data_IF_180314245947
#
_entry.id   IF_180314245947
#
_cell.length_a   1.000
_cell.length_b   1.000
_cell.length_c   1.000
_cell.angle_alpha   90.00
_cell.angle_beta   90.00
_cell.angle_gamma   90.00
#
_symmetry.space_group_name_H-M   'P 1'
#
loop_
_entity.id
_entity.type
_entity.pdbx_description
1 polymer ?
#
# COMPACT_ATOMS: atom_id res chain seq x y z
N UNK A 1 -17.21 13.58 12.45
CA UNK A 1 -16.97 12.62 13.01
C UNK A 1 -15.78 12.31 13.41
N UNK A 2 -15.17 12.00 14.95
CA UNK A 2 -13.83 11.49 14.92
C UNK A 2 -13.39 10.65 14.67
N UNK A 3 -12.42 10.36 13.82
CA UNK A 3 -11.36 9.48 13.27
C UNK A 3 -10.39 9.23 14.38
N UNK A 4 -9.61 8.02 14.26
CA UNK A 4 -8.12 7.64 15.26
C UNK A 4 -7.62 6.73 14.09
N UNK A 5 -7.01 7.41 13.34
CA UNK A 5 -6.27 6.57 12.06
C UNK A 5 -4.67 6.04 12.99
N UNK A 6 -4.83 4.97 12.92
CA UNK A 6 -3.86 3.90 14.08
C UNK A 6 -3.35 3.07 13.05
N UNK A 7 -1.60 3.65 12.17
CA UNK A 7 -0.91 2.97 11.11
C UNK A 7 1.20 3.35 11.70
N UNK A 8 1.83 3.03 10.78
CA UNK A 8 3.25 3.38 10.63
C UNK A 8 3.12 4.92 9.88
N UNK A 9 3.55 5.55 10.79
CA UNK A 9 3.97 7.34 10.14
C UNK A 9 5.40 7.38 10.30
N UNK A 10 6.55 7.69 9.20
CA UNK A 10 7.92 8.05 9.57
C UNK A 10 7.92 9.25 10.35
N UNK A 11 9.04 9.31 11.00
CA UNK A 11 9.56 10.86 11.87
C UNK A 11 10.27 11.15 10.46
N UNK A 12 10.72 10.82 9.28
CA UNK A 12 11.24 11.60 8.02
C UNK A 12 10.82 11.51 7.04
N UNK A 13 10.62 12.74 7.10
CA UNK A 13 9.25 13.55 6.09
C UNK A 13 9.64 13.07 4.70
N UNK A 14 10.82 12.95 4.54
CA UNK A 14 10.91 11.95 2.47
C UNK A 14 10.22 10.54 2.89
N UNK A 15 10.43 10.34 3.72
CA UNK A 15 9.15 8.96 3.60
C UNK A 15 7.83 8.82 3.85
N UNK A 16 7.42 8.69 2.94
CA UNK A 16 5.99 8.87 2.45
C UNK A 16 5.67 7.54 2.55
N UNK A 17 4.48 7.06 4.03
CA UNK A 17 4.67 6.20 4.24
C UNK A 17 2.87 5.57 4.05
N UNK A 18 2.15 3.95 3.41
CA UNK A 18 1.15 3.62 2.99
C UNK A 18 0.18 4.61 3.82
N UNK A 19 0.41 4.60 5.06
CA UNK A 19 -0.82 4.87 6.63
C UNK A 19 -1.24 6.47 6.10
N UNK A 20 0.34 7.33 5.83
CA UNK A 20 0.41 8.52 5.60
C UNK A 20 -0.67 9.16 4.00
N UNK A 21 -1.13 8.02 3.36
CA UNK A 21 -2.00 8.18 2.34
C UNK A 21 -3.00 8.39 2.50
N UNK A 22 -4.05 7.77 3.88
CA UNK A 22 -5.24 8.08 3.97
C UNK A 22 -5.67 9.19 4.72
N UNK A 23 -4.23 9.95 5.23
CA UNK A 23 -4.73 10.94 6.05
C UNK A 23 -6.05 12.20 5.18
N UNK A 24 -5.41 12.63 4.16
CA UNK A 24 -5.92 13.39 3.28
C UNK A 24 -7.50 13.11 2.72
N UNK A 25 -7.69 11.84 2.18
CA UNK A 25 -8.80 11.21 1.42
C UNK A 25 -9.97 11.03 3.00
N UNK A 26 -9.54 10.78 3.99
CA UNK A 26 -10.20 10.41 5.37
C UNK A 26 -10.68 11.86 5.20
N UNK A 27 -9.78 13.07 5.61
CA UNK A 27 -10.05 14.51 6.12
C UNK A 27 -11.53 14.77 5.07
N UNK A 28 -11.28 14.59 3.69
CA UNK A 28 -11.95 14.99 2.44
C UNK A 28 -13.38 14.39 3.13
N UNK A 29 -13.32 13.17 2.86
CA UNK A 29 -14.47 12.52 3.68
C UNK A 29 -15.51 13.29 4.91
N UNK A 30 -14.97 14.02 5.81
CA UNK A 30 -15.29 15.24 6.81
C UNK A 30 -15.19 14.58 8.53
N UNK A 31 -14.52 13.60 8.28
CA UNK A 31 -13.52 12.95 9.56
C UNK A 31 -12.63 13.91 10.30
N UNK A 32 -12.41 14.35 11.28
CA UNK A 32 -11.76 14.93 12.65
C UNK A 32 -10.48 13.79 12.77
N UNK A 33 -9.88 14.01 11.77
CA UNK A 33 -8.64 13.00 11.77
C UNK A 33 -7.72 13.12 12.92
N UNK A 34 -7.38 12.02 13.64
CA UNK A 34 -5.73 11.88 14.47
C UNK A 34 -5.57 11.04 14.24
N UNK A 35 -3.64 10.90 14.09
CA UNK A 35 -3.07 9.75 13.78
C UNK A 35 -2.28 9.05 15.30
N UNK A 36 -1.81 8.15 15.24
CA UNK A 36 -1.23 7.27 16.08
C UNK A 36 -0.23 6.27 15.28
N UNK A 37 0.81 6.44 16.20
CA UNK A 37 2.15 5.60 15.42
C UNK A 37 2.23 4.60 16.14
N UNK A 38 1.96 3.49 16.22
CA UNK A 38 2.00 2.24 16.89
C UNK A 38 3.77 1.56 16.29
N UNK A 39 4.55 1.79 15.54
CA UNK A 39 5.74 2.13 15.51
C UNK A 39 6.76 2.85 16.19
N UNK A 40 6.62 3.36 17.54
CA UNK A 40 7.58 4.34 18.07
C UNK A 40 9.06 3.64 18.16
N UNK A 41 10.16 4.23 17.87
CA UNK A 41 11.24 3.57 18.37
C UNK A 41 11.48 4.14 19.89
N UNK A 42 11.41 3.07 20.66
CA UNK A 42 11.72 3.25 22.02
C UNK A 42 12.81 3.18 22.36
N UNK A 43 13.73 3.83 23.29
CA UNK A 43 14.70 4.20 23.60
C UNK A 43 16.03 2.32 24.04
N UNK A 44 15.24 1.43 24.49
CA UNK A 44 14.73 0.18 24.57
C UNK A 44 15.56 -0.42 23.15
N UNK A 45 16.57 -0.24 22.66
CA UNK A 45 17.13 -0.60 21.21
C UNK A 45 17.83 -2.47 21.44
N UNK A 46 17.18 -3.26 22.02
CA UNK A 46 17.49 -4.90 22.30
C UNK A 46 17.06 -5.63 21.16
N UNK A 47 18.47 -6.94 21.09
CA UNK A 47 17.70 -7.82 20.51
C UNK A 47 16.82 -8.81 21.49
N UNK A 48 16.89 -8.18 22.83
CA UNK A 48 15.82 -9.13 23.47
C UNK A 48 14.57 -9.40 23.96
N UNK A 49 14.04 -10.58 23.97
CA UNK A 49 12.37 -11.34 23.96
C UNK A 49 11.75 -10.02 24.92
N UNK A 50 12.10 -9.74 25.85
CA UNK A 50 11.47 -9.28 26.65
C UNK A 50 11.34 -7.71 26.63
N UNK A 51 11.87 -6.73 25.87
CA UNK A 51 11.78 -5.85 25.46
C UNK A 51 11.24 -5.44 24.44
N UNK A 52 11.24 -6.71 23.24
CA UNK A 52 9.77 -6.65 22.55
C UNK A 52 8.33 -6.57 23.26
N UNK A 53 8.41 -7.45 24.23
CA UNK A 53 7.16 -7.48 25.04
C UNK A 53 6.57 -6.11 26.14
N UNK A 54 7.53 -5.90 26.50
CA UNK A 54 7.91 -4.20 27.21
C UNK A 54 7.12 -3.16 26.52
N UNK A 55 7.90 -2.86 24.99
CA UNK A 55 7.79 -1.85 23.96
C UNK A 55 5.80 -2.23 23.53
N UNK A 56 5.43 -3.84 23.46
CA UNK A 56 4.24 -3.60 22.70
C UNK A 56 3.05 -2.90 24.03
N UNK A 57 3.07 -3.47 25.33
CA UNK A 57 2.58 -3.09 26.55
C UNK A 57 2.53 -1.44 26.72
N UNK A 58 3.68 -1.10 26.20
CA UNK A 58 3.71 0.65 26.85
C UNK A 58 2.79 1.53 25.11
N UNK A 59 3.14 0.93 24.45
CA UNK A 59 2.34 1.10 22.73
C UNK A 59 0.72 0.69 23.08
N UNK A 60 0.47 -0.39 23.68
CA UNK A 60 -1.28 -0.61 23.99
C UNK A 60 -1.37 0.31 24.92
N UNK A 61 -0.88 0.45 26.22
CA UNK A 61 -1.21 1.61 27.08
C UNK A 61 -1.42 3.02 26.72
N UNK A 62 -0.69 3.32 25.54
CA UNK A 62 -0.67 4.64 24.69
C UNK A 62 -1.48 4.87 23.72
N UNK A 63 -1.49 3.84 23.09
CA UNK A 63 -3.18 3.22 22.41
C UNK A 63 -4.19 3.75 23.02
N UNK A 64 -5.34 3.18 24.08
CA UNK A 64 -5.85 2.89 24.97
C UNK A 64 -5.56 4.76 25.40
N UNK A 65 -4.62 5.54 26.03
CA UNK A 65 -4.88 6.46 26.56
C UNK A 65 -5.21 7.63 25.61
N UNK A 66 -4.63 7.27 24.49
CA UNK A 66 -4.87 8.55 23.39
C UNK A 66 -6.55 8.33 22.93
N UNK A 67 -7.33 6.71 22.88
CA UNK A 67 -8.60 7.12 22.65
C UNK A 67 -9.59 7.11 23.38
N UNK A 68 -8.85 7.11 24.95
CA UNK A 68 -9.80 7.60 25.54
C UNK A 68 -9.89 9.16 25.72
N UNK A 69 -8.54 9.79 25.05
CA UNK A 69 -8.95 11.38 25.80
C UNK A 69 -9.55 12.14 24.31
N UNK A 70 -8.97 11.16 23.14
CA UNK A 70 -9.70 11.21 22.36
C UNK A 70 -11.31 11.29 21.69
N UNK A 71 -11.73 10.36 22.02
CA UNK A 71 -13.00 9.31 21.71
C UNK A 71 -13.52 9.45 20.47
N UNK A 72 -12.64 8.35 19.75
CA UNK A 72 -12.94 8.36 18.28
C UNK A 72 -14.41 7.59 18.17
N UNK A 73 -14.99 8.02 16.88
CA UNK A 73 -16.30 7.44 16.28
C UNK A 73 -15.91 6.06 15.69
N UNK A 74 -14.96 6.55 14.90
CA UNK A 74 -13.89 5.38 14.45
C UNK A 74 -12.63 5.12 14.35
N UNK A 75 -12.03 3.83 15.22
CA UNK A 75 -10.71 3.79 15.30
C UNK A 75 -10.08 2.96 14.07
N UNK A 76 -9.63 3.27 12.78
CA UNK A 76 -9.47 2.80 11.45
C UNK A 76 -7.93 2.46 11.88
N UNK A 77 -7.26 0.93 11.74
CA UNK A 77 -6.30 0.55 11.55
C UNK A 77 -5.40 -0.16 10.51
N UNK A 78 -4.15 0.39 9.72
CA UNK A 78 -3.61 -0.02 8.83
C UNK A 78 -2.59 -1.01 9.31
N UNK A 79 -2.59 -1.94 9.16
CA UNK A 79 -1.72 -3.04 9.68
C UNK A 79 -1.91 -3.78 11.45
N UNK A 80 -1.64 -2.89 11.95
CA UNK A 80 -1.51 -2.45 13.69
C UNK A 80 -0.73 -3.83 14.33
N UNK A 81 0.23 -4.63 13.86
CA UNK A 81 0.08 -6.47 14.11
C UNK A 81 0.43 -6.35 15.46
N UNK A 82 1.05 -5.19 16.43
CA UNK A 82 1.50 -5.34 17.72
C UNK A 82 0.57 -5.50 18.46
N UNK A 83 -0.93 -4.57 18.28
CA UNK A 83 -2.18 -4.05 19.12
C UNK A 83 -2.84 -5.14 19.25
N UNK A 84 -2.67 -5.49 21.07
CA UNK A 84 -3.49 -6.57 21.23
C UNK A 84 -5.16 -6.57 21.56
N UNK A 85 -5.58 -7.42 21.20
CA UNK A 85 -7.07 -8.13 21.24
C UNK A 85 -7.66 -7.48 22.56
N UNK A 86 -7.13 -7.57 23.78
CA UNK A 86 -7.75 -6.92 24.92
C UNK A 86 -7.25 -4.85 24.88
N UNK A 87 -6.83 -4.11 24.11
CA UNK A 87 -6.54 -3.03 24.00
C UNK A 87 -7.59 -2.72 23.17
N UNK A 88 -7.99 -3.39 21.82
CA UNK A 88 -9.09 -3.20 21.12
C UNK A 88 -10.46 -3.55 21.91
N UNK A 89 -10.70 -4.41 22.51
CA UNK A 89 -12.09 -4.48 23.30
C UNK A 89 -12.36 -3.63 24.55
N UNK A 90 -10.97 -3.26 24.85
CA UNK A 90 -10.94 -1.76 25.98
C UNK A 90 -11.48 -0.92 25.27
N UNK A 91 -10.81 0.17 24.13
CA UNK A 91 -11.05 1.42 23.46
C UNK A 91 -12.53 0.90 23.03
N UNK A 92 -13.32 -0.56 22.71
CA UNK A 92 -14.55 -0.98 21.75
C UNK A 92 -15.76 -0.29 23.45
N UNK A 93 -15.26 -0.62 24.17
CA UNK A 93 -16.25 -0.83 25.40
C UNK A 93 -16.41 0.86 25.95
N UNK A 94 -15.06 1.19 25.95
CA UNK A 94 -14.82 2.74 27.07
C UNK A 94 -15.32 4.01 25.76
N UNK A 95 -15.09 3.92 24.52
CA UNK A 95 -15.55 4.77 23.68
C UNK A 95 -16.33 4.64 22.50
N UNK A 96 -16.74 3.44 22.63
CA UNK A 96 -17.76 2.95 21.50
C UNK A 96 -17.51 3.46 20.25
N UNK A 97 -16.12 3.08 19.77
CA UNK A 97 -15.91 3.26 18.77
C UNK A 97 -15.68 2.06 17.40
N UNK A 98 -16.28 2.03 16.72
CA UNK A 98 -16.09 1.23 15.18
C UNK A 98 -15.09 1.20 15.05
N UNK A 99 -14.84 -0.52 15.08
CA UNK A 99 -13.35 -1.14 14.60
C UNK A 99 -12.86 -1.56 13.39
N UNK A 100 -12.42 -0.69 12.48
CA UNK A 100 -11.67 -1.11 11.15
C UNK A 100 -10.37 -1.76 11.29
N UNK A 101 -10.17 -2.75 10.12
CA UNK A 101 -8.44 -2.85 9.35
C UNK A 101 -8.48 -2.92 8.18
N UNK A 102 -7.75 -2.70 7.85
CA UNK A 102 -6.69 -2.60 6.50
C UNK A 102 -6.00 -3.46 6.30
N UNK A 103 -5.44 -4.58 6.57
CA UNK A 103 -4.06 -5.66 6.48
C UNK A 103 -3.93 -5.93 5.44
N UNK A 104 -2.60 -4.81 4.92
CA UNK A 104 -1.75 -4.98 3.38
C UNK A 104 -0.89 -6.32 3.21
N UNK A 105 -1.13 -6.85 4.12
CA UNK A 105 -0.19 -8.62 4.09
C UNK A 105 -0.95 -9.43 4.66
N UNK A 106 -0.66 -10.60 4.10
CA UNK A 106 -1.42 -11.77 4.68
C UNK A 106 -1.57 -12.19 6.26
N UNK A 107 -2.86 -11.64 6.83
CA UNK A 107 -2.45 -11.80 8.44
C UNK A 107 -2.38 -13.06 8.98
N UNK A 108 -2.40 -14.23 8.30
CA UNK A 108 -1.87 -15.56 8.37
C UNK A 108 -0.86 -16.00 8.17
N UNK A 109 0.29 -15.29 7.78
CA UNK A 109 1.90 -15.33 7.33
C UNK A 109 2.35 -14.48 8.40
N UNK A 110 2.60 -15.74 9.05
CA UNK A 110 3.37 -14.94 10.99
C UNK A 110 4.95 -15.60 10.56
N UNK A 111 5.13 -15.64 9.56
CA UNK A 111 6.87 -15.82 9.17
C UNK A 111 7.28 -14.26 8.98
N UNK A 112 8.34 -13.99 9.12
CA UNK A 112 8.74 -12.72 8.51
C UNK A 112 8.32 -11.40 9.46
N UNK A 113 7.90 -11.18 10.47
CA UNK A 113 7.24 -9.87 10.67
C UNK A 113 6.06 -9.58 9.89
N UNK A 114 5.72 -10.31 9.07
CA UNK A 114 4.49 -10.21 8.35
C UNK A 114 3.08 -10.11 9.33
N UNK A 115 2.83 -10.75 10.26
CA UNK A 115 1.62 -10.76 10.54
C UNK A 115 2.61 -11.14 12.31
N UNK A 116 1.26 -11.47 13.44
CA UNK A 116 1.53 -11.81 14.76
C UNK A 116 0.27 -12.47 15.04
N UNK A 117 0.25 -13.13 16.18
CA UNK A 117 -0.47 -14.34 16.95
C UNK A 117 -1.84 -13.10 17.36
N UNK A 118 -1.27 -11.48 17.75
CA UNK A 118 -2.09 -10.57 17.89
C UNK A 118 -3.21 -10.19 17.14
N UNK A 119 -2.82 -9.92 15.83
CA UNK A 119 -3.58 -10.07 14.38
C UNK A 119 -4.48 -10.72 14.25
N UNK A 120 -4.09 -11.95 14.76
CA UNK A 120 -5.06 -13.25 14.33
C UNK A 120 -5.85 -13.35 15.00
N UNK A 121 -5.70 -13.29 16.45
CA UNK A 121 -6.60 -13.23 17.53
C UNK A 121 -7.42 -12.06 17.68
N UNK A 122 -6.87 -10.78 17.31
CA UNK A 122 -7.85 -9.86 16.95
C UNK A 122 -8.63 -9.28 15.92
N UNK A 123 -8.52 -10.39 14.91
CA UNK A 123 -9.84 -10.78 13.51
C UNK A 123 -11.31 -10.25 14.02
N UNK A 124 -11.47 -11.42 15.24
CA UNK A 124 -13.19 -11.76 15.50
C UNK A 124 -13.13 -10.41 16.76
N UNK A 125 -12.56 -9.16 17.01
CA UNK A 125 -12.50 -8.00 17.75
C UNK A 125 -13.37 -6.77 16.83
N UNK A 126 -12.61 -6.41 15.63
CA UNK A 126 -12.93 -5.80 14.68
C UNK A 126 -14.10 -5.84 13.96
N UNK A 127 -14.81 -4.91 13.96
CA UNK A 127 -16.19 -4.47 13.41
C UNK A 127 -16.09 -5.05 11.71
N UNK A 128 -14.96 -4.47 11.46
CA UNK A 128 -15.20 -4.62 9.71
C UNK A 128 -13.56 -4.65 9.53
N UNK A 129 -13.17 -5.53 8.98
CA UNK A 129 -12.11 -5.89 8.07
C UNK A 129 -11.65 -6.02 6.27
N UNK A 130 -11.05 -5.06 6.20
CA UNK A 130 -10.48 -5.08 5.01
C UNK A 130 -9.38 -5.34 4.69
N UNK A 131 -9.48 -6.47 3.50
CA UNK A 131 -8.39 -7.39 2.49
C UNK A 131 -8.53 -6.89 1.46
N UNK A 132 -7.17 -6.82 0.45
CA UNK A 132 -6.52 -6.59 -0.75
C UNK A 132 -6.70 -7.94 -1.49
N UNK A 133 -7.04 -9.19 -1.09
CA UNK A 133 -7.18 -10.04 -1.94
C UNK A 133 -8.40 -11.00 -1.50
N UNK A 134 -9.04 -11.66 -2.90
CA UNK A 134 -9.94 -12.17 -2.54
C UNK A 134 -10.30 -14.34 -1.80
N UNK A 135 -8.66 -14.51 -2.19
CA UNK A 135 -8.22 -15.56 -1.55
C UNK A 135 -8.31 -15.89 -0.14
N UNK A 136 -7.93 -14.76 0.65
CA UNK A 136 -8.05 -14.41 2.34
C UNK A 136 -9.58 -14.74 2.58
N UNK A 137 -10.57 -14.11 2.25
CA UNK A 137 -12.04 -14.30 2.84
C UNK A 137 -12.16 -15.59 3.45
N UNK A 138 -12.12 -16.49 3.06
CA UNK A 138 -12.30 -17.85 3.64
C UNK A 138 -11.48 -17.94 4.93
N UNK A 139 -10.56 -17.88 4.68
CA UNK A 139 -9.66 -18.02 6.32
C UNK A 139 -10.09 -17.15 6.95
N UNK A 140 -10.42 -15.48 6.69
CA UNK A 140 -11.28 -14.39 7.59
C UNK A 140 -12.33 -15.00 7.96
N UNK A 141 -13.79 -15.59 7.76
CA UNK A 141 -14.30 -15.89 7.95
C UNK A 141 -13.93 -16.83 9.12
N UNK A 142 -13.52 -17.94 8.81
CA UNK A 142 -13.08 -19.03 9.69
C UNK A 142 -12.43 -18.61 11.15
N UNK A 143 -11.63 -17.55 10.88
CA UNK A 143 -11.16 -16.61 11.94
C UNK A 143 -11.98 -15.91 13.26
N UNK A 144 -13.06 -15.56 12.29
CA UNK A 144 -14.58 -15.30 13.66
C UNK A 144 -14.56 -13.72 12.66
N UNK A 145 -14.22 -13.67 11.64
CA UNK A 145 -14.16 -11.93 11.27
C UNK A 145 -15.94 -11.77 11.07
N UNK A 146 -16.43 -10.71 11.57
CA UNK A 146 -17.71 -10.35 11.41
C UNK A 146 -18.04 -9.81 10.21
N UNK A 147 -17.51 -8.85 9.35
CA UNK A 147 -17.83 -8.44 8.34
C UNK A 147 -16.31 -7.87 7.63
N UNK A 148 -16.36 -8.33 5.91
CA UNK A 148 -15.35 -8.39 5.46
C UNK A 148 -15.75 -7.13 4.38
N UNK A 149 -14.73 -6.77 3.74
CA UNK A 149 -14.90 -5.91 2.77
C UNK A 149 -13.60 -6.18 1.29
N UNK A 150 -13.54 -6.52 0.11
CA UNK A 150 -12.50 -6.06 -0.24
C UNK A 150 -12.17 -5.08 -0.63
N UNK A 151 -11.12 -4.16 -0.04
CA UNK A 151 -10.04 -3.52 -0.10
C UNK A 151 -8.62 -3.19 -1.10
N UNK A 152 -9.07 -3.19 -2.90
CA UNK A 152 -7.48 -3.67 -3.37
C UNK A 152 -6.45 -2.21 -2.69
N UNK A 153 -5.26 -2.37 -2.70
CA UNK A 153 -4.64 -1.45 -2.67
C UNK A 153 -4.78 -0.42 -3.89
N UNK A 154 -5.11 1.38 -3.26
CA UNK A 154 -4.91 2.37 -4.01
C UNK A 154 -4.08 2.95 -3.91
N UNK A 155 -4.10 3.95 -4.70
CA UNK A 155 -2.78 5.47 -4.96
C UNK A 155 -3.55 6.67 -4.01
N UNK A 156 -2.85 7.58 -4.25
CA UNK A 156 -2.93 8.66 -3.19
C UNK A 156 -2.96 9.64 -4.64
N UNK A 157 -4.29 10.11 -4.45
CA UNK A 157 -4.68 11.17 -5.39
C UNK A 157 -4.24 12.52 -5.72
N UNK A 158 -3.49 12.99 -4.26
CA UNK A 158 -2.83 13.70 -3.98
C UNK A 158 -1.41 14.35 -4.55
N UNK A 159 -0.88 13.11 -4.18
CA UNK A 159 0.53 12.40 -4.69
C UNK A 159 0.69 12.55 -5.84
N UNK A 160 -0.28 11.70 -6.64
CA UNK A 160 0.17 11.45 -8.23
C UNK A 160 -0.94 12.35 -9.27
N UNK A 161 -1.75 13.29 -8.99
CA UNK A 161 -2.38 14.28 -9.46
C UNK A 161 -1.09 15.33 -9.71
N UNK A 162 -0.35 15.23 -8.41
CA UNK A 162 0.66 16.34 -8.89
C UNK A 162 1.43 16.30 -10.23
N UNK A 163 2.08 17.50 -11.31
CA UNK A 163 2.56 17.31 -11.97
C UNK A 163 3.84 17.06 -11.86
N UNK A 164 4.89 16.40 -12.44
CA UNK A 164 6.07 16.01 -12.18
C UNK A 164 6.92 16.84 -13.08
N UNK A 165 8.14 17.87 -12.28
CA UNK A 165 9.35 18.75 -13.55
C UNK A 165 10.38 17.51 -13.79
N UNK A 166 10.53 17.30 -15.10
CA UNK A 166 11.78 16.52 -15.01
C UNK A 166 13.54 17.56 -15.39
N UNK A 167 13.77 17.23 -14.59
CA UNK A 167 14.80 18.03 -15.19
C UNK A 167 16.04 17.25 -15.84
N UNK A 168 17.20 18.30 -16.55
CA UNK A 168 17.87 17.18 -17.30
C UNK A 168 19.16 16.37 -16.50
N UNK A 169 19.10 16.91 -14.74
CA UNK A 169 20.07 16.27 -14.34
C UNK A 169 19.03 14.47 -13.61
N UNK A 170 17.81 15.10 -13.43
CA UNK A 170 16.52 13.88 -12.80
C UNK A 170 16.40 12.89 -14.58
N UNK A 171 16.88 13.32 -15.60
CA UNK A 171 16.93 12.35 -16.56
C UNK A 171 18.27 11.68 -16.74
N UNK A 172 19.24 12.58 -16.67
CA UNK A 172 20.76 11.76 -16.32
C UNK A 172 20.73 10.88 -15.29
N UNK A 173 19.81 11.19 -13.84
CA UNK A 173 20.34 9.96 -13.14
C UNK A 173 19.08 8.80 -12.92
N UNK A 174 17.89 9.14 -13.35
CA UNK A 174 16.91 7.98 -13.39
C UNK A 174 16.64 7.00 -14.54
N UNK A 175 17.33 8.06 -15.50
CA UNK A 175 16.94 7.01 -17.21
C UNK A 175 17.57 5.36 -17.25
N UNK A 176 16.37 4.82 -17.72
CA UNK A 176 16.67 3.52 -18.19
C UNK A 176 15.63 3.19 -18.86
N UNK A 177 16.10 2.16 -19.79
CA UNK A 177 15.04 1.20 -20.34
C UNK A 177 14.01 0.45 -19.38
N UNK A 178 14.45 -0.10 -18.55
CA UNK A 178 13.85 -1.19 -17.61
C UNK A 178 14.14 -0.57 -15.90
N UNK A 179 13.17 -0.31 -15.26
CA UNK A 179 13.18 0.33 -14.12
C UNK A 179 12.38 -1.01 -12.77
N UNK A 180 13.01 -1.21 -11.80
CA UNK A 180 12.61 -1.59 -10.55
C UNK A 180 12.71 -1.32 -9.47
N UNK A 181 11.73 -0.79 -8.75
CA UNK A 181 11.38 -0.51 -7.91
C UNK A 181 10.86 -1.38 -6.58
N UNK A 182 11.53 -1.73 -5.63
CA UNK A 182 11.10 -2.67 -4.53
C UNK A 182 12.24 -3.14 -3.80
N UNK A 183 12.41 -3.48 -2.66
CA UNK A 183 12.98 -4.56 -1.64
C UNK A 183 13.61 -5.92 -2.58
N UNK A 184 14.67 -5.71 -2.16
CA UNK A 184 15.68 -7.31 -2.74
C UNK A 184 14.38 -8.62 -2.13
N UNK A 185 14.51 -9.58 -2.57
CA UNK A 185 13.93 -10.79 -2.93
C UNK A 185 14.57 -12.09 -4.30
N UNK A 186 14.97 -13.02 -3.39
CA UNK A 186 16.05 -14.05 -3.88
C UNK A 186 15.04 -14.51 -5.45
N UNK A 187 13.43 -14.73 -5.71
CA UNK A 187 13.09 -14.57 -6.56
C UNK A 187 13.16 -13.50 -7.75
N UNK A 188 13.20 -12.07 -7.12
CA UNK A 188 13.34 -10.94 -7.85
C UNK A 188 14.60 -10.69 -8.33
N UNK A 189 15.72 -11.43 -7.88
CA UNK A 189 17.03 -11.56 -8.14
C UNK A 189 16.83 -12.22 -8.83
N UNK A 190 16.80 -13.12 -8.88
CA UNK A 190 17.07 -14.40 -10.23
C UNK A 190 16.17 -14.11 -11.64
N UNK A 191 14.91 -13.10 -11.33
CA UNK A 191 14.33 -12.85 -12.46
C UNK A 191 15.45 -11.34 -13.19
N UNK A 192 15.76 -10.82 -12.16
CA UNK A 192 16.54 -9.62 -12.87
C UNK A 192 17.76 -9.91 -13.39
N UNK A 193 18.65 -11.02 -12.83
CA UNK A 193 19.67 -11.64 -13.50
C UNK A 193 19.65 -12.15 -14.65
N UNK A 194 18.45 -13.21 -14.94
CA UNK A 194 17.75 -13.40 -16.23
C UNK A 194 17.69 -12.29 -17.74
N UNK A 195 17.36 -11.31 -16.80
CA UNK A 195 17.07 -10.05 -18.03
C UNK A 195 18.91 -9.75 -18.36
N UNK A 196 19.48 -9.42 -16.61
CA UNK A 196 20.89 -8.74 -17.15
C UNK A 196 21.44 -9.61 -18.22
N UNK A 197 21.32 -11.05 -18.34
CA UNK A 197 22.76 -11.98 -18.92
C UNK A 197 22.10 -11.59 -20.18
N UNK A 198 20.46 -12.32 -20.40
CA UNK A 198 20.02 -12.24 -21.73
C UNK A 198 19.84 -10.90 -22.90
N UNK A 199 19.39 -9.53 -22.15
CA UNK A 199 19.40 -8.37 -22.76
C UNK A 199 20.47 -7.73 -22.08
N UNK A 200 21.86 -7.92 -22.17
CA UNK A 200 23.29 -6.58 -21.78
C UNK A 200 23.04 -5.50 -22.49
N UNK A 201 22.19 -5.40 -23.51
CA UNK A 201 22.23 -4.34 -24.78
C UNK A 201 21.29 -2.87 -23.40
N UNK A 202 20.47 -3.30 -22.80
CA UNK A 202 19.33 -2.32 -21.83
C UNK A 202 20.29 -2.04 -21.11
N UNK A 203 19.38 -1.11 -20.32
CA UNK A 203 19.69 -0.12 -19.53
C UNK A 203 18.81 -0.43 -18.36
N UNK A 204 18.85 -1.47 -17.16
CA UNK A 204 18.43 -1.54 -15.70
C UNK A 204 18.58 -0.64 -14.67
N UNK A 205 17.65 0.07 -14.01
CA UNK A 205 18.01 0.60 -12.99
C UNK A 205 17.22 -0.68 -11.98
N UNK A 206 18.08 -0.57 -10.66
CA UNK A 206 17.20 -1.36 -9.76
C UNK A 206 17.19 -0.15 -8.05
N UNK A 207 16.24 0.47 -7.92
CA UNK A 207 16.07 0.54 -6.72
C UNK A 207 15.63 0.13 -5.25
N UNK A 208 16.02 -0.27 -4.16
CA UNK A 208 15.26 -0.82 -2.85
C UNK A 208 16.24 -1.16 -1.86
N UNK A 209 15.79 -1.73 -0.83
CA UNK A 209 16.50 -1.82 0.42
C UNK A 209 17.31 -3.16 0.28
N UNK A 210 18.01 -3.78 0.95
CA UNK A 210 18.74 -5.28 0.66
C UNK A 210 19.53 -5.65 -0.42
N UNK A 211 19.45 -5.10 -1.53
CA UNK A 211 19.98 -5.80 -2.73
C UNK A 211 21.60 -5.14 -2.65
N UNK A 212 22.13 -4.45 -2.16
CA UNK A 212 23.37 -3.80 -1.50
C UNK A 212 23.52 -5.10 -0.69
N UNK A 213 23.40 -5.80 0.57
CA UNK A 213 23.69 -6.80 1.34
C UNK A 213 23.85 -8.34 0.79
N UNK A 214 22.54 -8.36 -0.74
CA UNK A 214 22.37 -9.60 -0.88
C UNK A 214 23.05 -10.17 -2.51
N UNK A 215 23.47 -9.11 -2.87
CA UNK A 215 23.97 -9.12 -4.82
C UNK A 215 25.66 -9.26 -3.93
N UNK A 216 26.39 -10.44 -4.68
CA UNK A 216 27.80 -9.76 -4.86
C UNK A 216 28.13 -8.76 -5.34
N UNK A 217 29.33 -8.08 -5.19
CA UNK A 217 29.76 -7.53 -6.08
C UNK A 217 30.39 -7.73 -7.30
N UNK A 218 30.54 -8.90 -7.74
CA UNK A 218 30.75 -9.70 -8.80
C UNK A 218 29.97 -10.11 -9.58
N UNK A 219 28.44 -9.62 -9.53
CA UNK A 219 27.58 -9.68 -10.56
C UNK A 219 27.14 -9.15 -11.15
N UNK A 220 26.98 -8.86 -12.01
CA UNK A 220 26.07 -8.00 -13.44
C UNK A 220 24.91 -7.15 -13.07
N UNK A 221 24.64 -7.88 -11.88
CA UNK A 221 23.42 -7.25 -11.14
C UNK A 221 23.17 -6.46 -10.22
N UNK A 222 24.86 -6.35 -9.80
CA UNK A 222 25.54 -5.45 -8.71
C UNK A 222 25.45 -4.20 -9.49
N UNK A 223 25.94 -3.67 -10.61
CA UNK A 223 25.88 -2.23 -11.11
C UNK A 223 24.89 -2.24 -11.30
N UNK A 224 23.32 -2.71 -11.45
CA UNK A 224 22.29 -2.09 -11.89
C UNK A 224 21.66 -1.30 -10.76
N UNK A 225 21.77 -1.83 -9.78
CA UNK A 225 21.72 -1.03 -8.40
C UNK A 225 21.86 0.11 -8.08
N UNK A 226 20.87 0.83 -8.44
CA UNK A 226 21.67 2.62 -8.15
C UNK A 226 21.12 3.22 -6.86
N UNK A 227 20.46 2.25 -5.62
CA UNK A 227 20.58 2.78 -4.41
C UNK A 227 19.48 2.20 -3.55
N UNK A 228 19.23 2.83 -2.51
CA UNK A 228 18.02 2.49 -1.33
C UNK A 228 16.81 2.58 -1.85
N UNK A 229 15.80 2.23 -1.17
CA UNK A 229 14.22 2.21 -1.38
C UNK A 229 14.24 4.20 -1.70
N UNK A 230 13.43 4.34 -2.43
CA UNK A 230 12.81 5.72 -3.26
C UNK A 230 11.34 5.55 -3.14
N UNK A 231 10.81 6.73 -2.87
CA UNK A 231 9.35 6.79 -2.47
C UNK A 231 8.92 8.44 -2.82
N UNK A 232 7.33 8.22 -2.85
CA UNK A 232 7.12 9.50 -3.41
C UNK A 232 7.60 10.15 -4.49
N UNK A 233 7.69 11.61 -4.77
CA UNK A 233 8.06 12.28 -5.89
C UNK A 233 9.55 11.63 -6.58
N UNK A 234 10.20 11.39 -5.62
CA UNK A 234 11.83 10.72 -6.33
C UNK A 234 11.05 9.60 -6.62
N UNK A 235 10.35 8.57 -6.60
CA UNK A 235 9.82 7.19 -7.36
C UNK A 235 9.14 7.80 -8.59
N UNK A 236 8.48 8.53 -8.44
CA UNK A 236 7.57 9.54 -9.32
C UNK A 236 8.35 9.20 -10.67
N UNK A 237 9.44 10.37 -10.19
CA UNK A 237 10.64 10.91 -11.41
C UNK A 237 11.39 9.84 -12.01
N UNK A 238 11.70 8.88 -11.27
CA UNK A 238 12.26 7.18 -11.76
C UNK A 238 11.29 6.28 -12.34
N UNK A 239 10.15 6.45 -12.24
CA UNK A 239 9.24 6.29 -13.37
C UNK A 239 8.88 6.91 -14.65
N UNK A 240 8.53 8.07 -14.69
CA UNK A 240 8.76 8.73 -15.34
C UNK A 240 9.73 9.12 -16.70
N UNK A 241 11.69 8.88 -15.99
CA UNK A 241 12.17 8.79 -16.48
C UNK A 241 12.74 7.35 -17.73
N UNK A 242 11.50 6.26 -17.39
CA UNK A 242 12.38 4.69 -17.51
C UNK A 242 10.79 4.66 -18.21
N UNK A 243 11.03 3.59 -19.52
CA UNK A 243 10.35 3.37 -20.62
C UNK A 243 9.54 2.41 -20.01
N UNK A 244 9.65 1.39 -19.59
CA UNK A 244 9.46 0.32 -18.87
C UNK A 244 9.65 -0.14 -17.34
N UNK A 245 8.28 0.25 -16.51
CA UNK A 245 8.30 -0.06 -14.76
C UNK A 245 7.69 -1.67 -14.84
N UNK A 246 9.27 -2.51 -14.21
CA UNK A 246 8.52 -3.95 -13.48
C UNK A 246 7.75 -4.15 -11.92
N UNK A 247 7.21 -4.84 -12.11
CA UNK A 247 6.49 -5.47 -11.19
C UNK A 247 6.71 -6.84 -10.84
N UNK A 248 7.09 -7.30 -9.65
CA UNK A 248 7.22 -8.50 -9.40
C UNK A 248 5.73 -8.89 -7.77
N UNK A 249 5.29 -10.06 -8.51
CA UNK A 249 4.14 -10.13 -7.10
C UNK A 249 4.99 -10.93 -6.02
N UNK A 250 4.75 -10.69 -4.49
CA UNK A 250 5.29 -12.04 -3.92
C UNK A 250 4.47 -12.98 -3.42
N UNK A 251 5.30 -14.31 -3.22
CA UNK A 251 4.13 -15.34 -3.02
C UNK A 251 2.65 -15.36 -2.42
N UNK A 252 3.18 -14.33 -1.44
CA UNK A 252 2.33 -14.16 -0.04
C UNK A 252 0.96 -13.49 -0.81
N UNK A 253 0.67 -12.85 -1.78
CA UNK A 253 0.21 -12.09 -3.13
C UNK A 253 -0.64 -13.05 -3.71
N UNK A 254 -0.34 -14.25 -3.88
CA UNK A 254 -1.05 -15.32 -4.87
C UNK A 254 -1.93 -14.81 -6.21
N UNK A 255 -3.01 -14.62 -5.96
CA UNK A 255 -3.85 -14.18 -7.23
C UNK A 255 -4.23 -12.65 -7.06
N UNK A 256 -3.45 -12.12 -6.17
CA UNK A 256 -3.80 -10.90 -6.06
C UNK A 256 -2.45 -10.04 -6.70
N UNK A 257 -2.83 -8.87 -5.79
CA UNK A 257 -1.74 -7.30 -6.32
C UNK A 257 -0.80 -6.71 -5.11
N UNK A 258 -0.29 -5.70 -6.16
CA UNK A 258 0.15 -4.56 -4.70
C UNK A 258 0.25 -3.75 -5.29
N UNK A 259 0.63 -2.63 -4.74
CA UNK A 259 0.91 -0.83 -4.84
C UNK A 259 1.39 -0.41 -5.93
N UNK A 260 1.90 -0.94 -6.78
CA UNK A 260 2.94 -0.83 -8.12
C UNK A 260 1.62 -1.01 -9.55
N UNK A 261 0.59 -2.20 -8.89
CA UNK A 261 -0.27 -1.84 -9.98
C UNK A 261 -0.81 -0.71 -10.14
N UNK A 262 -1.32 0.39 -9.40
CA UNK A 262 -2.06 1.41 -9.23
C UNK A 262 -0.74 2.42 -9.20
N UNK A 263 0.02 2.84 -8.78
CA UNK A 263 0.73 3.83 -8.89
C UNK A 263 1.71 4.29 -10.00
N UNK A 264 2.42 3.04 -10.94
CA UNK A 264 2.88 3.15 -11.83
C UNK A 264 2.22 3.93 -13.30
N UNK A 265 0.74 3.27 -13.20
CA UNK A 265 -0.66 3.41 -14.08
C UNK A 265 -0.90 5.09 -13.55
N UNK A 266 -1.28 5.31 -12.43
CA UNK A 266 -1.15 6.61 -12.05
C UNK A 266 -0.18 7.62 -12.41
N UNK A 267 1.11 7.66 -12.81
CA UNK A 267 2.04 8.28 -12.65
C UNK A 267 2.33 8.07 -14.15
N UNK A 268 1.24 7.85 -15.05
CA UNK A 268 1.59 7.79 -16.79
C UNK A 268 2.54 6.91 -17.53
N UNK A 269 2.99 5.78 -16.54
CA UNK A 269 3.82 4.86 -16.53
C UNK A 269 3.59 3.50 -17.31
N UNK A 270 4.51 3.20 -18.27
CA UNK A 270 3.98 1.34 -18.03
C UNK A 270 4.82 0.71 -17.65
N UNK A 271 3.36 0.23 -17.11
CA UNK A 271 3.82 -1.32 -16.30
C UNK A 271 3.80 -2.67 -16.83
N UNK A 272 5.02 -3.15 -16.93
CA UNK A 272 5.21 -4.71 -17.22
C UNK A 272 5.27 -5.47 -15.27
N UNK A 273 4.04 -6.23 -15.24
CA UNK A 273 3.50 -6.91 -14.03
C UNK A 273 3.91 -8.46 -14.24
N UNK A 274 3.93 -9.30 -13.35
CA UNK A 274 3.68 -10.39 -13.39
C UNK A 274 2.14 -10.84 -13.03
N UNK A 275 2.18 -11.96 -13.63
CA UNK A 275 0.42 -12.13 -13.97
C UNK A 275 -0.16 -12.67 -13.15
N UNK A 276 -0.92 -11.91 -12.64
CA UNK A 276 -2.19 -12.26 -11.72
C UNK A 276 -3.66 -12.94 -12.42
N UNK A 277 -4.62 -13.10 -11.30
CA UNK A 277 -5.80 -13.26 -11.73
C UNK A 277 -6.73 -11.58 -12.09
N UNK A 278 -6.22 -11.33 -10.32
CA UNK A 278 -7.08 -10.17 -10.36
C UNK A 278 -6.68 -8.95 -10.88
N UNK A 279 -5.28 -8.74 -10.90
CA UNK A 279 -4.43 -7.72 -12.38
C UNK A 279 -4.90 -7.64 -13.77
N UNK A 280 -4.73 -8.95 -14.01
CA UNK A 280 -5.35 -9.26 -15.58
C UNK A 280 -6.88 -9.63 -15.86
N UNK A 281 -7.36 -9.70 -15.12
CA UNK A 281 -9.08 -9.87 -15.33
C UNK A 281 -10.08 -8.79 -14.40
N UNK A 282 -10.11 -8.36 -13.08
CA UNK A 282 -10.53 -7.64 -11.91
C UNK A 282 -10.42 -6.56 -12.37
N UNK A 283 -8.99 -6.12 -11.78
CA UNK A 283 -8.50 -5.18 -11.80
C UNK A 283 -7.99 -4.12 -12.96
N UNK A 284 -7.70 -4.55 -14.18
CA UNK A 284 -7.19 -4.31 -15.96
C UNK A 284 -7.35 -4.72 -16.18
N UNK A 285 -7.25 -5.06 -17.60
CA UNK A 285 -7.65 -6.08 -18.63
C UNK A 285 -6.46 -5.89 -19.41
N UNK A 286 -5.95 -7.29 -19.26
CA UNK A 286 -4.16 -7.52 -20.36
C UNK A 286 -4.39 -6.94 -21.59
N UNK A 287 -3.40 -6.89 -22.13
CA UNK A 287 -3.03 -6.37 -24.02
C UNK A 287 -4.23 -5.47 -23.84
N UNK A 288 -4.96 -4.76 -22.95
CA UNK A 288 -5.68 -3.57 -23.28
C UNK A 288 -5.13 -2.48 -22.06
N UNK A 289 -5.54 -2.73 -20.99
CA UNK A 289 -4.63 -1.57 -19.81
C UNK A 289 -3.75 -2.01 -19.06
N UNK A 290 -3.30 -3.41 -19.13
CA UNK A 290 -1.94 -4.09 -18.41
C UNK A 290 -1.23 -4.81 -19.22
N UNK A 291 0.30 -5.15 -19.08
CA UNK A 291 0.80 -5.81 -19.75
C UNK A 291 1.31 -6.81 -18.58
N UNK A 292 0.89 -8.19 -19.15
CA UNK A 292 1.85 -8.97 -17.93
C UNK A 292 2.37 -10.05 -18.53
N UNK A 293 3.14 -10.82 -17.74
CA UNK A 293 4.17 -11.79 -17.88
C UNK A 293 4.08 -12.84 -16.62
N UNK A 294 4.30 -14.30 -17.24
CA UNK A 294 3.99 -15.22 -16.35
C UNK A 294 5.66 -16.13 -16.55
N UNK A 295 6.48 -16.16 -17.55
CA UNK A 295 7.75 -16.49 -17.13
C UNK A 295 8.76 -15.78 -17.64
N UNK A 296 10.04 -16.51 -17.70
CA UNK A 296 11.41 -15.19 -18.00
C UNK A 296 11.04 -15.30 -19.57
N UNK A 297 10.60 -16.19 -20.20
CA UNK A 297 11.04 -15.99 -21.83
C UNK A 297 9.71 -15.28 -21.77
N UNK A 298 8.60 -14.89 -21.89
CA UNK A 298 7.39 -14.21 -21.91
C UNK A 298 8.18 -12.95 -21.54
N UNK A 299 8.69 -12.71 -20.32
CA UNK A 299 8.82 -11.26 -19.84
C UNK A 299 10.19 -10.71 -20.84
N UNK A 300 10.68 -11.88 -21.00
CA UNK A 300 12.14 -11.15 -22.43
C UNK A 300 11.91 -10.55 -23.47
N UNK A 301 10.47 -11.26 -24.20
CA UNK A 301 9.50 -11.37 -25.16
C UNK A 301 8.94 -10.23 -25.29
N UNK A 302 8.50 -9.62 -24.06
CA UNK A 302 7.76 -8.40 -23.58
C UNK A 302 8.54 -7.61 -23.37
N UNK A 303 9.56 -7.49 -22.50
CA UNK A 303 10.54 -6.27 -22.94
C UNK A 303 11.12 -5.85 -23.93
N UNK A 304 11.63 -6.77 -25.33
CA UNK A 304 12.29 -6.29 -26.14
C UNK A 304 10.91 -5.96 -27.20
N UNK A 305 9.51 -6.45 -27.16
CA UNK A 305 8.64 -5.94 -27.92
C UNK A 305 8.06 -4.78 -27.77
N UNK A 306 8.00 -4.21 -26.12
CA UNK A 306 7.48 -2.93 -25.75
C UNK A 306 8.62 -1.68 -25.76
N UNK A 307 10.13 -2.08 -25.51
CA UNK A 307 11.13 -1.86 -25.86
C UNK A 307 11.61 -0.76 -27.29
N UNK A 308 10.78 -1.52 -28.23
CA UNK A 308 10.32 -1.11 -29.93
C UNK A 308 9.34 -0.87 -30.26
N UNK A 309 7.89 -1.09 -29.62
CA UNK A 309 7.03 -0.64 -30.27
C UNK A 309 6.25 0.71 -29.07
N UNK A 310 6.59 1.88 -29.07
CA UNK A 310 6.36 2.59 -28.66
C UNK A 310 5.13 3.46 -28.75
N UNK A 311 4.34 2.75 -30.01
CA UNK A 311 2.53 3.14 -30.07
C UNK A 311 2.02 2.13 -28.99
N UNK A 312 2.41 1.00 -28.69
CA UNK A 312 1.56 0.03 -28.13
C UNK A 312 2.03 0.23 -26.54
N UNK A 313 2.92 0.43 -26.17
CA UNK A 313 2.88 0.76 -25.12
C UNK A 313 2.42 2.19 -24.37
N UNK A 314 2.13 3.21 -25.44
CA UNK A 314 1.35 4.65 -25.18
C UNK A 314 0.07 3.99 -24.92
N UNK A 315 -0.48 3.27 -26.06
CA UNK A 315 -2.21 2.78 -25.97
C UNK A 315 -2.18 2.55 -24.38
N UNK A 316 -1.53 1.33 -24.00
CA UNK A 316 -1.65 0.86 -22.47
C UNK A 316 -1.79 1.73 -21.47
N UNK A 317 -0.59 2.62 -21.64
CA UNK A 317 -0.12 3.54 -20.67
C UNK A 317 -1.83 4.91 -20.29
N UNK A 318 -2.18 4.97 -21.50
CA UNK A 318 -3.48 5.92 -21.83
C UNK A 318 -4.65 5.09 -21.22
N UNK A 319 -4.84 3.78 -21.31
CA UNK A 319 -6.06 2.95 -20.99
C UNK A 319 -5.80 2.41 -19.27
N UNK A 320 -4.50 2.11 -19.15
CA UNK A 320 -4.11 1.93 -17.64
C UNK A 320 -4.42 3.07 -16.96
N UNK A 321 -4.00 4.40 -17.06
CA UNK A 321 -4.23 5.41 -16.50
C UNK A 321 -5.85 5.57 -16.43
N UNK A 322 -6.62 5.78 -17.27
CA UNK A 322 -7.68 5.95 -16.83
C UNK A 322 -8.68 4.96 -16.11
N UNK A 323 -7.90 3.92 -16.19
CA UNK A 323 -8.57 2.51 -15.62
C UNK A 323 -8.45 2.86 -13.80
N UNK A 324 -7.17 3.58 -13.78
CA UNK A 324 -6.11 3.54 -12.41
C UNK A 324 -7.06 4.62 -11.82
N UNK A 325 -8.07 5.96 -12.41
CA UNK A 325 -8.81 6.39 -11.56
C UNK A 325 -9.51 5.94 -10.85
N UNK A 326 -9.88 4.98 -11.28
CA UNK A 326 -11.70 4.04 -10.43
C UNK A 326 -10.83 3.62 -8.82
N UNK A 327 -9.37 3.37 -8.68
CA UNK A 327 -8.65 3.17 -7.43
C UNK A 327 -8.08 4.11 -6.90
N UNK A 328 -8.58 5.30 -7.08
CA UNK A 328 -7.53 6.61 -5.89
C UNK A 328 -8.28 5.85 -4.16
N UNK A 329 -7.66 6.39 -3.39
CA UNK A 329 -8.23 6.15 -2.15
C UNK A 329 -8.90 7.02 -1.78
N UNK A 330 -9.26 7.76 -1.91
CA UNK A 330 -11.11 8.76 -2.17
C UNK A 330 -11.90 7.87 -2.27
N UNK A 331 -11.92 7.50 -3.80
CA UNK A 331 -12.87 6.54 -4.27
C UNK A 331 -13.16 5.33 -3.55
N UNK A 332 -12.31 4.56 -2.94
CA UNK A 332 -12.23 3.44 -2.19
C UNK A 332 -12.94 3.73 -0.69
N UNK A 333 -12.61 4.77 0.00
CA UNK A 333 -12.45 4.79 1.22
C UNK A 333 -14.14 5.70 1.10
N UNK A 334 -14.75 6.21 0.24
CA UNK A 334 -15.83 6.56 0.12
C UNK A 334 -17.05 5.75 -0.08
N UNK A 335 -16.43 4.40 -1.10
CA UNK A 335 -17.50 3.30 -0.45
C UNK A 335 -17.88 2.65 0.87
N UNK A 336 -16.93 2.97 1.58
CA UNK A 336 -17.00 2.61 3.19
C UNK A 336 -17.59 3.24 3.50
N UNK A 337 -17.60 4.52 3.28
CA UNK A 337 -18.31 5.42 4.20
C UNK A 337 -19.43 5.39 4.61
N UNK A 338 -20.38 4.79 4.18
CA UNK A 338 -22.22 4.45 4.63
C UNK A 338 -21.85 3.49 5.79
N UNK A 339 -20.68 2.37 6.08
CA UNK A 339 -20.81 1.61 6.90
C UNK A 339 -20.23 2.39 8.04
N UNK A 340 -19.06 3.24 7.67
CA UNK A 340 -18.72 4.30 9.21
C UNK A 340 -19.88 5.15 9.79
N UNK A 341 -20.55 5.78 9.18
CA UNK A 341 -21.49 6.46 9.30
C UNK A 341 -22.77 5.75 10.13
N UNK A 342 -23.31 4.96 9.06
CA UNK A 342 -24.97 4.43 9.49
C UNK A 342 -24.57 3.35 11.66
N UNK A 343 -23.66 3.26 12.01
CA UNK A 343 -22.97 2.43 13.28
C UNK A 343 -23.54 3.83 14.04
N UNK A 344 -23.85 5.04 13.97
CA UNK A 344 -24.35 5.51 15.04
C UNK A 344 -26.03 5.98 14.74
N UNK A 345 -27.16 5.01 15.22
CA UNK A 345 -28.58 4.96 15.53
C UNK A 345 -28.70 6.68 15.18
N UNK A 346 -30.18 6.32 14.24
CA UNK A 346 -30.75 7.94 13.88
C UNK A 346 -30.58 8.82 14.59
N UNK A 347 -30.43 8.94 16.03
CA UNK A 347 -31.02 10.07 16.81
C UNK A 347 -29.64 11.20 16.71
N UNK A 348 -29.04 10.80 16.12
CA UNK A 348 -27.82 12.23 16.06
C UNK A 348 -28.06 13.18 14.69
N UNK A 349 -28.32 12.45 13.37
CA UNK A 349 -28.04 13.29 12.22
C UNK A 349 -29.37 14.50 12.07
N UNK A 350 -30.65 14.92 13.17
CA UNK A 350 -31.04 15.74 12.99
C UNK A 350 -30.84 17.19 13.72
N UNK A 351 -29.48 17.09 14.08
CA UNK A 351 -29.74 18.76 14.94
C UNK A 351 -28.43 19.80 14.01
N UNK A 352 -28.20 19.41 12.70
CA UNK A 352 -27.42 20.27 12.00
C UNK A 352 -27.44 20.57 10.51
N UNK A 353 -28.98 20.45 10.47
CA UNK A 353 -29.15 20.41 9.38
C UNK A 353 -30.63 21.43 9.80
N UNK A 354 -30.83 22.43 10.11
CA UNK A 354 -31.63 23.39 10.44
C UNK A 354 -30.83 24.65 10.26
N UNK A 355 -30.02 24.94 10.63
CA UNK A 355 -29.18 26.28 10.27
C UNK A 355 -28.43 26.10 8.77
N UNK A 356 -28.66 25.98 7.81
CA UNK A 356 -28.46 26.68 6.46
C UNK A 356 -29.47 26.99 5.65
N UNK A 357 -30.25 27.20 5.90
CA UNK A 357 -31.75 27.72 4.83
C UNK A 357 -32.61 28.85 5.46
N UNK A 358 -31.39 30.09 5.69
CA UNK A 358 -31.97 31.24 5.72
C UNK A 358 -31.00 32.52 5.46
N UNK A 359 -30.51 32.19 3.88
CA UNK A 359 -30.32 33.51 3.44
C UNK A 359 -30.28 33.56 2.08
N UNK A 360 -31.79 33.86 1.38
CA UNK A 360 -31.82 34.40 -0.40
C UNK A 360 -33.26 34.48 0.23
N UNK A 361 -33.28 35.64 0.16
CA UNK A 361 -34.18 36.82 -0.05
C UNK A 361 -33.65 37.95 -0.89
#
# INVERSE_FOLDING_TARGET
>A
MKLLLVGYFSQDPSIYTYATSFIHPLQKLGFEVKTFNYRTNFFLSGKFRLHTIINQCIINQQLLNAALKFKPDVMFCIKAETIQPKTLLAIKKQCSSYLVNFYPDSPFALWNGNSTVNIVKGIAVYDHFLIWSHELIPALISAGCKQISYFPFAFDNELFAQNIIITEKDQRYFSSDVCFVGTWEPERAQWLDIICKKLPFLTLAIWGNEWFNNVPPTSVLYNKIRGNAIYGMTMRKAFACSKIILNFIRRQNIQAHNMRTFEVPASKTFLLTQRTYDQATLLFKEGESIACFATPDELMQKIIFYINNEQERDIIVQNSFLRAQEFTLEKQLSKLYTSFVNQKGPHDIHSKTQNSASFIT
#
